data_IF_833395099921
#
_entry.id   IF_833395099921
#
_cell.length_a   1.000
_cell.length_b   1.000
_cell.length_c   1.000
_cell.angle_alpha   90.00
_cell.angle_beta   90.00
_cell.angle_gamma   90.00
#
_symmetry.space_group_name_H-M   'P 1'
#
loop_
_entity.id
_entity.type
_entity.pdbx_description
1 polymer ?
#
# COMPACT_ATOMS: atom_id res chain seq x y z
N UNK A 1 17.45 22.45 1.06
CA UNK A 1 16.43 21.35 1.51
C UNK A 1 15.30 21.41 -0.28
N UNK A 2 14.97 19.89 -0.11
CA UNK A 2 14.02 19.72 -0.97
C UNK A 2 12.69 20.12 -0.87
N UNK A 3 12.06 21.09 -2.06
CA UNK A 3 10.95 21.53 -1.66
C UNK A 3 9.67 20.79 -2.16
N UNK A 4 8.89 20.14 -1.41
CA UNK A 4 8.14 19.83 -1.66
C UNK A 4 6.84 20.02 -1.30
N UNK A 5 5.69 19.65 -2.38
CA UNK A 5 4.29 20.38 -1.98
C UNK A 5 3.41 19.29 -1.57
N UNK A 6 2.66 18.76 -0.77
CA UNK A 6 2.09 18.45 -0.42
C UNK A 6 0.74 18.31 -1.07
N UNK A 7 0.36 16.82 -1.51
CA UNK A 7 -1.49 16.63 -2.00
C UNK A 7 -2.03 15.98 -1.23
N UNK A 8 -3.78 16.32 -0.75
CA UNK A 8 -4.06 15.11 -0.02
C UNK A 8 -5.43 15.21 -0.49
N UNK A 9 -6.41 13.83 -1.01
CA UNK A 9 -8.12 14.26 -1.46
C UNK A 9 -8.63 14.16 -0.35
N UNK A 10 -9.61 14.68 -1.05
CA UNK A 10 -10.90 15.00 -0.04
C UNK A 10 -10.99 13.23 0.52
N UNK A 11 -11.66 13.56 1.91
CA UNK A 11 -11.88 12.44 2.65
C UNK A 11 -10.87 11.52 3.27
N UNK A 12 -9.91 12.00 3.25
CA UNK A 12 -7.96 11.93 3.68
C UNK A 12 -8.25 12.60 4.95
N UNK A 13 -7.36 11.89 5.85
CA UNK A 13 -7.12 12.63 7.63
C UNK A 13 -7.08 13.96 6.89
N UNK A 14 -7.17 14.68 7.69
CA UNK A 14 -6.56 16.34 7.66
C UNK A 14 -4.76 16.06 8.21
N UNK A 15 -4.21 16.57 7.40
CA UNK A 15 -2.58 16.95 6.98
C UNK A 15 -2.37 18.20 7.89
N UNK A 16 -1.59 18.05 9.15
CA UNK A 16 -0.80 19.33 9.28
C UNK A 16 -0.05 19.73 8.79
N UNK A 17 0.29 20.02 8.03
CA UNK A 17 1.56 20.27 6.87
C UNK A 17 0.62 21.90 6.16
N UNK A 18 2.21 22.61 5.85
CA UNK A 18 2.12 23.99 5.27
C UNK A 18 2.07 23.18 4.62
N UNK A 19 1.15 24.13 3.05
CA UNK A 19 1.31 24.27 1.58
C UNK A 19 1.00 23.00 1.35
N UNK A 20 -0.42 22.57 1.80
CA UNK A 20 -0.63 21.00 1.47
C UNK A 20 -2.31 22.26 0.30
N UNK A 21 -2.44 20.85 -0.62
CA UNK A 21 -3.46 21.58 -1.80
C UNK A 21 -4.32 20.20 -1.62
N UNK A 22 -5.57 20.33 -1.89
CA UNK A 22 -6.67 19.55 -1.73
C UNK A 22 -7.05 19.04 -2.83
N UNK A 23 -7.04 18.04 -3.20
CA UNK A 23 -7.66 17.53 -4.67
C UNK A 23 -9.22 16.44 -4.35
N UNK A 24 -9.63 16.31 -5.14
CA UNK A 24 -11.16 15.24 -5.14
C UNK A 24 -10.63 14.16 -6.19
N UNK A 25 -10.90 13.03 -6.09
CA UNK A 25 -10.66 11.66 -7.13
C UNK A 25 -11.39 12.06 -8.51
N UNK A 26 -12.70 12.95 -8.45
CA UNK A 26 -13.33 13.16 -9.46
C UNK A 26 -12.70 14.04 -10.24
N UNK A 27 -11.44 14.85 -10.08
CA UNK A 27 -10.97 15.77 -10.89
C UNK A 27 -9.68 16.02 -10.83
N UNK A 28 -8.90 14.22 -11.47
CA UNK A 28 -7.22 13.76 -11.86
C UNK A 28 -7.17 14.99 -12.74
N UNK A 29 -7.86 15.55 -13.76
CA UNK A 29 -7.14 16.72 -14.88
C UNK A 29 -7.02 17.51 -14.29
N UNK A 30 -8.16 17.95 -13.90
CA UNK A 30 -7.01 19.10 -12.48
C UNK A 30 -6.33 19.55 -11.48
N UNK A 31 -5.40 17.61 -11.30
CA UNK A 31 -4.82 17.70 -10.58
C UNK A 31 -3.77 17.43 -11.07
N UNK A 32 -3.62 17.53 -12.39
CA UNK A 32 -2.20 17.30 -13.63
C UNK A 32 -2.45 18.72 -13.84
N UNK A 33 -3.07 19.75 -14.00
CA UNK A 33 -3.20 20.85 -14.21
C UNK A 33 -2.15 21.93 -13.06
N UNK A 34 -2.64 21.23 -11.78
CA UNK A 34 -1.84 21.48 -10.67
C UNK A 34 -0.30 20.76 -10.29
N UNK A 35 -0.10 19.94 -10.72
CA UNK A 35 1.36 19.54 -10.78
C UNK A 35 2.59 20.36 -11.77
N UNK A 36 1.60 20.43 -13.15
CA UNK A 36 1.88 21.27 -13.99
C UNK A 36 2.39 23.00 -14.24
N UNK A 37 1.58 23.45 -13.55
CA UNK A 37 1.77 24.93 -12.69
C UNK A 37 2.60 24.72 -11.58
N UNK A 38 2.91 23.84 -10.83
CA UNK A 38 4.12 24.13 -9.84
C UNK A 38 5.13 23.35 -10.22
N UNK A 39 5.30 22.84 -11.68
CA UNK A 39 6.82 22.55 -11.96
C UNK A 39 7.42 20.97 -11.21
N UNK A 40 6.18 20.21 -10.75
CA UNK A 40 6.45 19.14 -10.52
C UNK A 40 6.88 18.40 -11.42
N UNK A 41 7.42 17.58 -11.37
CA UNK A 41 8.13 16.52 -12.36
C UNK A 41 7.87 15.00 -11.58
N UNK A 42 8.48 15.11 -10.37
CA UNK A 42 8.27 13.32 -9.50
C UNK A 42 7.53 13.34 -8.50
N UNK A 43 6.44 12.48 -8.64
CA UNK A 43 5.53 11.78 -7.11
C UNK A 43 5.98 10.71 -6.60
N UNK A 44 5.63 10.91 -4.86
CA UNK A 44 5.40 9.98 -4.36
C UNK A 44 3.92 9.55 -3.64
N UNK A 45 3.54 8.59 -4.03
CA UNK A 45 2.60 7.89 -3.10
C UNK A 45 2.55 7.63 -1.73
N UNK A 46 2.36 8.21 -0.85
CA UNK A 46 2.49 8.07 0.49
C UNK A 46 1.18 7.82 1.25
N UNK A 47 1.29 7.18 2.22
CA UNK A 47 -0.25 6.59 3.13
C UNK A 47 -1.12 5.76 2.60
N UNK A 48 -2.11 5.77 3.07
CA UNK A 48 -3.67 4.70 3.03
C UNK A 48 -4.27 5.56 2.29
N UNK A 49 -5.30 5.05 1.20
CA UNK A 49 -6.79 5.45 0.46
C UNK A 49 -7.45 5.02 0.35
N UNK A 50 -8.37 5.15 1.09
CA UNK A 50 -9.99 4.04 1.01
C UNK A 50 -10.45 3.79 -0.70
N UNK A 51 -10.49 3.05 -0.81
CA UNK A 51 -11.36 2.82 -2.66
C UNK A 51 -12.45 3.93 -2.21
N UNK A 52 -12.12 4.76 -3.34
CA UNK A 52 -13.09 6.09 -3.68
C UNK A 52 -14.26 5.66 -4.20
N UNK A 53 -15.73 6.27 -3.89
CA UNK A 53 -16.64 6.18 -4.76
C UNK A 53 -16.90 7.77 -5.38
N UNK A 54 -17.08 7.26 -6.82
CA UNK A 54 -16.96 8.75 -8.02
C UNK A 54 -18.50 9.32 -8.02
N UNK A 55 -18.64 10.40 -7.85
CA UNK A 55 -19.90 11.25 -8.19
C UNK A 55 -19.63 11.26 -9.53
N UNK A 56 -20.20 10.70 -10.57
CA UNK A 56 -19.93 11.12 -12.24
C UNK A 56 -20.25 12.89 -12.31
N UNK A 57 -21.21 13.33 -11.96
CA UNK A 57 -21.69 14.86 -12.24
C UNK A 57 -20.28 15.89 -11.49
N UNK A 58 -19.71 15.55 -11.05
CA UNK A 58 -18.34 15.75 -10.69
C UNK A 58 -16.92 15.74 -11.29
N UNK A 59 -16.87 14.70 -12.15
CA UNK A 59 -15.89 14.27 -12.74
C UNK A 59 -15.13 15.27 -13.80
N UNK A 60 -14.21 15.94 -14.00
CA UNK A 60 -13.86 16.06 -15.06
C UNK A 60 -13.48 15.54 -16.43
N UNK A 61 -13.36 15.92 -18.09
CA UNK A 61 -13.25 15.41 -18.87
C UNK A 61 -12.49 14.48 -18.85
N UNK A 62 -10.90 14.78 -18.41
CA UNK A 62 -9.68 13.50 -17.96
C UNK A 62 -9.98 12.28 -17.15
N UNK A 63 -10.78 12.55 -15.77
CA UNK A 63 -11.09 11.49 -15.08
C UNK A 63 -12.47 10.95 -15.93
N UNK A 64 -13.24 11.38 -16.62
CA UNK A 64 -14.25 10.49 -17.49
C UNK A 64 -13.87 9.71 -18.41
N UNK A 65 -12.45 10.31 -19.45
CA UNK A 65 -12.41 9.36 -20.24
C UNK A 65 -11.60 8.07 -19.61
N UNK A 66 -11.09 7.77 -18.71
CA UNK A 66 -10.38 6.71 -17.58
C UNK A 66 -10.89 5.92 -17.37
N UNK A 67 -12.27 6.61 -16.64
CA UNK A 67 -13.63 5.97 -16.11
C UNK A 67 -13.89 4.16 -16.20
N UNK A 68 -13.85 4.25 -17.51
CA UNK A 68 -13.92 2.71 -17.90
C UNK A 68 -13.13 1.64 -17.35
N UNK A 69 -11.76 2.11 -17.34
CA UNK A 69 -10.68 1.46 -17.12
C UNK A 69 -10.37 1.30 -15.80
N UNK A 70 -10.60 2.56 -15.00
CA UNK A 70 -10.54 2.78 -13.70
C UNK A 70 -11.57 2.02 -12.93
N UNK A 71 -12.83 2.16 -13.48
CA UNK A 71 -13.63 0.92 -12.59
C UNK A 71 -13.33 -0.51 -12.74
N UNK A 72 -13.11 -0.82 -13.78
CA UNK A 72 -12.72 -2.30 -14.09
C UNK A 72 -11.65 -2.80 -12.96
N UNK A 73 -10.86 -1.78 -12.65
CA UNK A 73 -9.61 -1.64 -11.57
C UNK A 73 -10.07 -1.79 -10.22
N UNK A 74 -11.07 -1.33 -10.28
CA UNK A 74 -11.58 -0.89 -8.61
C UNK A 74 -12.37 -1.82 -8.17
N UNK A 75 -12.63 -3.01 -8.72
CA UNK A 75 -13.30 -3.85 -8.62
C UNK A 75 -12.17 -5.52 -7.81
N UNK A 76 -11.02 -4.88 -8.53
CA UNK A 76 -9.98 -6.16 -8.40
C UNK A 76 -8.96 -5.53 -7.39
N UNK A 77 -7.84 -6.23 -7.73
CA UNK A 77 -7.13 -6.32 -6.03
C UNK A 77 -6.05 -5.02 -6.04
N UNK A 78 -5.92 -4.44 -5.03
CA UNK A 78 -4.99 -3.03 -4.66
C UNK A 78 -3.95 -2.84 -5.30
N UNK A 79 -3.20 -3.94 -5.87
CA UNK A 79 -1.84 -3.99 -6.49
C UNK A 79 -2.16 -3.44 -8.36
N UNK A 80 -3.38 -3.52 -8.90
CA UNK A 80 -3.71 -3.38 -10.06
C UNK A 80 -4.26 -1.87 -10.07
N UNK A 81 -5.37 -1.77 -9.22
CA UNK A 81 -5.64 -0.23 -9.49
C UNK A 81 -4.58 0.67 -8.77
N UNK A 82 -3.06 -0.01 -7.77
CA UNK A 82 -1.98 1.35 -7.78
C UNK A 82 -1.03 1.72 -9.14
N UNK A 83 -1.19 0.28 -9.65
CA UNK A 83 -0.44 -0.04 -11.04
C UNK A 83 -0.72 0.87 -11.70
N UNK A 84 -2.49 0.65 -12.26
CA UNK A 84 -3.04 1.81 -12.88
C UNK A 84 -3.11 3.44 -12.96
N UNK A 85 -3.17 3.36 -11.67
CA UNK A 85 -3.18 5.31 -11.22
C UNK A 85 -1.67 5.66 -11.41
N UNK A 86 -0.67 4.54 -11.25
CA UNK A 86 0.91 4.91 -11.41
C UNK A 86 0.94 5.38 -13.06
N UNK A 87 0.76 4.71 -13.52
CA UNK A 87 0.66 4.62 -15.07
C UNK A 87 -0.10 5.84 -15.74
N UNK A 88 -0.73 6.15 -15.10
CA UNK A 88 -1.51 7.72 -15.66
C UNK A 88 -1.26 8.74 -14.97
N UNK A 89 -0.05 8.66 -13.77
CA UNK A 89 0.79 9.82 -13.62
C UNK A 89 1.90 9.67 -15.06
N UNK A 90 2.95 8.55 -15.14
CA UNK A 90 3.64 8.65 -16.32
C UNK A 90 3.12 8.51 -17.50
N UNK A 91 1.95 8.21 -17.83
CA UNK A 91 1.55 8.91 -18.94
C UNK A 91 1.50 10.15 -19.47
N UNK A 92 0.90 11.07 -18.37
CA UNK A 92 1.06 12.68 -18.55
C UNK A 92 2.41 13.38 -17.84
N UNK A 93 3.41 12.41 -17.87
CA UNK A 93 5.20 12.50 -18.28
C UNK A 93 5.58 13.02 -16.31
N UNK A 94 4.69 12.27 -15.69
CA UNK A 94 5.48 12.45 -13.65
C UNK A 94 5.82 10.95 -13.45
N UNK A 95 7.25 11.05 -12.76
CA UNK A 95 8.21 10.23 -12.81
C UNK A 95 7.63 9.89 -11.47
N UNK A 96 7.17 8.77 -11.28
CA UNK A 96 6.78 7.77 -10.58
C UNK A 96 7.78 7.53 -9.53
N UNK A 97 8.10 8.29 -8.31
CA UNK A 97 9.26 7.35 -7.06
C UNK A 97 8.95 6.89 -5.97
N UNK A 98 9.65 5.91 -5.32
CA UNK A 98 9.42 5.29 -3.94
C UNK A 98 9.84 6.35 -2.56
N UNK A 99 9.34 6.11 -1.82
CA UNK A 99 9.61 6.29 -0.43
C UNK A 99 10.96 6.54 -0.16
N UNK A 100 11.58 5.38 -0.78
CA UNK A 100 12.57 4.95 -0.28
C UNK A 100 13.98 5.47 -1.30
N UNK A 101 13.78 5.83 -2.23
CA UNK A 101 14.48 6.87 -3.23
C UNK A 101 14.73 8.56 -3.02
N UNK A 102 13.63 9.09 -1.91
CA UNK A 102 13.71 10.14 -1.45
C UNK A 102 14.29 10.02 0.07
N UNK A 103 13.87 8.99 0.84
CA UNK A 103 14.27 9.11 1.95
C UNK A 103 15.11 7.55 2.50
N UNK A 104 16.45 7.74 1.93
CA UNK A 104 17.20 6.01 2.36
C UNK A 104 16.92 5.72 3.61
N UNK A 105 17.40 6.61 4.55
CA UNK A 105 17.03 6.59 5.96
C UNK A 105 16.15 5.83 6.50
N UNK A 106 14.92 5.82 5.93
CA UNK A 106 13.80 4.89 6.09
C UNK A 106 13.40 3.58 6.08
N UNK A 107 14.99 3.56 4.98
CA UNK A 107 14.73 1.74 4.76
C UNK A 107 15.89 1.14 5.83
N UNK A 108 14.87 -0.07 6.50
CA UNK A 108 15.58 -0.62 7.51
C UNK A 108 16.87 -2.26 6.80
N UNK A 109 17.94 -1.80 7.00
CA UNK A 109 18.88 -2.32 6.30
C UNK A 109 18.63 -4.18 6.85
N UNK A 110 18.83 -4.98 6.10
CA UNK A 110 18.55 -6.16 6.06
C UNK A 110 19.04 -6.85 7.52
N UNK A 111 18.32 -7.45 8.15
CA UNK A 111 19.19 -8.16 9.66
C UNK A 111 17.84 -7.92 10.71
N UNK A 112 18.26 -8.50 11.73
CA UNK A 112 16.99 -8.42 12.94
C UNK A 112 17.93 -6.81 14.00
N UNK A 113 16.27 -5.92 13.68
CA UNK A 113 16.64 -4.43 14.22
C UNK A 113 16.12 -4.02 15.66
N UNK A 114 15.32 -5.19 16.47
CA UNK A 114 15.27 -5.22 18.07
C UNK A 114 14.88 -6.38 18.16
N UNK A 115 15.05 -6.70 19.61
CA UNK A 115 14.37 -7.98 20.59
C UNK A 115 15.32 -8.85 20.52
N UNK A 116 14.86 -10.07 20.91
CA UNK A 116 15.81 -11.59 20.52
C UNK A 116 14.81 -12.49 19.86
N UNK A 117 15.10 -12.88 19.04
CA UNK A 117 14.46 -13.70 18.10
C UNK A 117 14.42 -15.24 18.57
N UNK A 118 13.25 -15.57 18.27
CA UNK A 118 12.77 -17.33 19.03
C UNK A 118 13.90 -18.13 17.91
N UNK A 119 14.04 -19.35 18.22
CA UNK A 119 14.65 -20.54 17.61
C UNK A 119 14.04 -20.62 16.23
N UNK A 120 12.87 -21.14 16.11
CA UNK A 120 12.08 -21.85 15.23
C UNK A 120 11.41 -20.26 14.11
N UNK A 121 12.02 -19.30 14.51
CA UNK A 121 11.40 -17.91 13.72
C UNK A 121 11.67 -18.26 12.30
N UNK A 122 12.91 -18.59 11.43
CA UNK A 122 13.45 -18.78 10.60
C UNK A 122 12.73 -20.10 9.96
N UNK A 123 12.20 -20.42 10.43
CA UNK A 123 11.15 -21.55 9.48
C UNK A 123 9.93 -21.08 9.40
N UNK A 124 9.47 -20.03 10.74
CA UNK A 124 8.01 -19.69 9.90
C UNK A 124 8.03 -18.84 9.46
N UNK A 125 9.35 -17.64 8.91
CA UNK A 125 9.37 -16.75 7.72
C UNK A 125 9.46 -17.28 6.90
N UNK A 126 10.21 -18.67 6.27
CA UNK A 126 10.11 -19.49 5.37
C UNK A 126 9.00 -19.77 4.64
N UNK A 127 7.78 -20.17 5.86
CA UNK A 127 7.03 -20.81 5.35
C UNK A 127 5.93 -19.36 5.24
N UNK A 128 5.74 -18.14 5.67
CA UNK A 128 5.40 -17.06 5.54
C UNK A 128 5.34 -16.73 3.89
N UNK A 129 6.53 -16.66 3.70
CA UNK A 129 7.67 -15.73 2.70
C UNK A 129 6.98 -16.86 1.22
N UNK A 130 6.77 -18.16 1.49
CA UNK A 130 5.95 -19.35 0.04
C UNK A 130 4.42 -18.75 0.72
N UNK A 131 4.15 -18.74 1.56
CA UNK A 131 2.18 -18.26 1.51
C UNK A 131 2.28 -16.48 0.33
N UNK A 132 3.12 -15.86 1.02
CA UNK A 132 3.04 -14.52 0.51
C UNK A 132 3.44 -14.61 -1.05
N UNK A 133 4.12 -15.48 -1.23
CA UNK A 133 4.18 -15.30 -2.97
C UNK A 133 2.90 -16.22 -3.38
N UNK A 134 2.24 -17.18 -3.43
CA UNK A 134 0.84 -17.61 -3.77
C UNK A 134 0.03 -16.62 -3.42
N UNK A 135 -0.14 -15.93 -2.85
CA UNK A 135 -1.23 -14.70 -2.05
C UNK A 135 -1.24 -13.83 -3.53
N UNK A 136 0.47 -13.16 -3.47
CA UNK A 136 0.44 -11.99 -4.33
C UNK A 136 0.38 -12.35 -5.97
N UNK A 137 0.74 -13.58 -6.24
CA UNK A 137 0.82 -14.07 -7.60
C UNK A 137 -1.11 -13.93 -8.11
N UNK A 138 -1.89 -13.85 -6.98
CA UNK A 138 -3.52 -13.33 -7.31
C UNK A 138 -4.14 -12.42 -6.28
N UNK A 139 -2.99 -11.74 -5.98
CA UNK A 139 -3.53 -10.71 -5.69
C UNK A 139 -5.27 -10.76 -4.62
N UNK A 140 -4.52 -11.49 -3.81
CA UNK A 140 -5.62 -11.76 -2.76
C UNK A 140 -4.85 -11.15 -1.26
N UNK A 141 -3.47 -11.00 -1.14
CA UNK A 141 -3.22 -10.20 0.19
C UNK A 141 -1.46 -10.02 0.17
N UNK A 142 -1.30 -9.30 1.02
CA UNK A 142 0.07 -8.91 1.31
C UNK A 142 0.64 -9.43 3.13
N UNK A 143 0.35 -9.92 3.79
CA UNK A 143 0.22 -10.73 5.21
C UNK A 143 -0.15 -11.68 5.26
N UNK A 144 0.92 -12.46 6.58
CA UNK A 144 0.62 -13.51 6.91
C UNK A 144 1.23 -13.90 8.48
N UNK A 145 0.48 -14.45 9.24
CA UNK A 145 0.90 -14.66 10.49
C UNK A 145 1.20 -16.26 10.80
N UNK A 146 2.08 -16.56 10.95
CA UNK A 146 2.63 -18.37 11.03
C UNK A 146 3.24 -18.58 12.54
N UNK A 147 2.87 -19.19 13.13
CA UNK A 147 3.55 -20.02 14.23
C UNK A 147 3.61 -21.61 14.26
N UNK A 148 4.80 -21.50 14.83
CA UNK A 148 4.98 -23.25 14.73
C UNK A 148 4.90 -23.54 13.40
N UNK A 149 5.06 -23.29 12.24
CA UNK A 149 4.55 -24.20 10.95
C UNK A 149 3.22 -24.37 10.80
N UNK A 150 1.99 -23.34 11.62
CA UNK A 150 0.87 -23.24 11.31
C UNK A 150 0.85 -21.95 10.89
N UNK A 151 -0.14 -21.46 9.28
CA UNK A 151 -0.84 -20.64 9.13
C UNK A 151 -2.00 -20.10 10.36
N UNK A 152 -1.73 -18.99 10.79
CA UNK A 152 -2.77 -18.67 11.55
C UNK A 152 -4.05 -18.12 11.19
N UNK A 153 -3.39 -16.73 9.97
CA UNK A 153 -4.50 -16.10 9.13
C UNK A 153 -3.66 -15.42 8.10
N UNK A 154 -4.80 -14.93 7.27
CA UNK A 154 -3.87 -13.96 6.05
C UNK A 154 -4.23 -12.55 6.34
N UNK A 155 -4.12 -11.57 5.64
CA UNK A 155 -4.59 -10.10 5.03
C UNK A 155 -5.06 -10.19 3.79
N UNK A 156 -6.32 -10.04 4.00
CA UNK A 156 -6.70 -9.65 2.41
C UNK A 156 -7.63 -7.98 2.88
N UNK A 157 -8.61 -8.29 2.17
CA UNK A 157 -9.25 -7.14 2.07
C UNK A 157 -9.87 -6.22 3.73
N UNK A 158 -9.97 -7.01 4.58
CA UNK A 158 -10.16 -6.73 6.28
C UNK A 158 -8.76 -5.92 6.80
N UNK A 159 -7.59 -6.16 5.80
CA UNK A 159 -5.91 -5.56 6.32
C UNK A 159 -5.47 -5.97 7.78
N UNK A 160 -4.71 -5.06 7.86
CA UNK A 160 -3.71 -5.91 8.69
C UNK A 160 -4.18 -5.99 10.62
N UNK A 161 -4.39 -4.92 10.96
CA UNK A 161 -5.21 -4.68 12.08
C UNK A 161 -6.16 -5.76 12.44
N UNK A 162 -7.15 -5.90 11.51
CA UNK A 162 -8.45 -6.99 11.70
C UNK A 162 -7.63 -8.24 11.77
N UNK A 163 -6.77 -8.85 10.84
CA UNK A 163 -5.91 -9.95 10.60
C UNK A 163 -5.51 -9.78 12.50
N UNK A 164 -4.54 -9.06 12.79
CA UNK A 164 -4.15 -9.07 14.17
C UNK A 164 -5.15 -9.55 15.10
N UNK A 165 -5.94 -8.77 15.15
CA UNK A 165 -7.04 -8.42 16.17
C UNK A 165 -7.65 -10.55 16.38
N UNK A 166 -7.73 -10.58 15.09
CA UNK A 166 -8.31 -12.20 14.53
C UNK A 166 -7.74 -13.58 15.43
N UNK A 167 -6.78 -13.27 15.17
CA UNK A 167 -5.71 -14.12 15.45
C UNK A 167 -5.29 -13.78 16.93
N UNK A 168 -5.16 -13.04 17.55
CA UNK A 168 -5.32 -13.12 18.83
C UNK A 168 -6.21 -13.30 19.73
N UNK A 169 -7.36 -12.78 19.28
CA UNK A 169 -8.78 -13.45 20.02
C UNK A 169 -9.49 -14.96 19.70
N UNK A 170 -9.05 -14.75 18.78
CA UNK A 170 -10.21 -16.26 18.51
C UNK A 170 -8.93 -17.27 18.05
N UNK A 171 -7.67 -17.02 18.19
CA UNK A 171 -6.35 -18.71 17.92
C UNK A 171 -5.56 -18.58 19.10
N UNK A 172 -5.98 -17.57 20.25
CA UNK A 172 -5.09 -18.12 21.50
C UNK A 172 -4.94 -19.05 22.07
N UNK A 173 -5.80 -20.01 22.25
CA UNK A 173 -5.25 -21.67 22.26
C UNK A 173 -4.44 -22.13 21.38
N UNK A 174 -4.36 -21.68 20.51
CA UNK A 174 -2.96 -22.89 19.41
C UNK A 174 -1.90 -21.93 20.02
N UNK A 175 -1.73 -21.09 20.18
CA UNK A 175 -0.60 -20.23 20.57
C UNK A 175 0.08 -21.28 22.14
N UNK A 176 1.37 -20.79 21.70
CA UNK A 176 2.43 -21.83 22.78
C UNK A 176 3.09 -20.18 23.36
N UNK A 177 2.28 -19.42 24.68
CA UNK A 177 2.55 -18.25 25.19
C UNK A 177 4.63 -18.04 25.40
N UNK A 178 5.43 -19.18 25.27
CA UNK A 178 6.62 -19.20 25.68
C UNK A 178 7.10 -18.79 23.60
N UNK A 179 6.24 -19.08 22.83
CA UNK A 179 6.85 -19.13 21.34
C UNK A 179 6.18 -18.07 20.78
N UNK A 180 6.92 -17.13 20.35
CA UNK A 180 6.01 -16.23 19.36
C UNK A 180 5.71 -16.47 18.17
N UNK A 181 4.59 -16.33 17.69
CA UNK A 181 4.77 -16.45 15.83
C UNK A 181 4.90 -15.43 15.39
N UNK A 182 5.55 -15.40 13.98
CA UNK A 182 5.95 -14.24 13.26
C UNK A 182 4.46 -13.44 12.08
N UNK A 183 4.36 -12.80 12.16
CA UNK A 183 3.41 -11.72 11.04
C UNK A 183 4.79 -11.04 9.94
N UNK A 184 4.81 -11.71 8.86
CA UNK A 184 5.34 -11.24 7.56
C UNK A 184 4.24 -10.84 6.65
N UNK A 185 4.78 -9.40 5.91
CA UNK A 185 4.19 -8.29 4.99
C UNK A 185 5.22 -8.10 4.35
N UNK A 186 4.72 -8.14 2.98
CA UNK A 186 5.61 -7.90 1.84
C UNK A 186 4.97 -6.43 1.44
N UNK A 187 5.52 -5.63 0.52
CA UNK A 187 5.04 -4.48 0.42
C UNK A 187 4.87 -4.24 -1.56
N UNK A 188 3.35 -4.23 -1.30
CA UNK A 188 2.94 -4.33 -3.03
C UNK A 188 4.13 -3.50 -3.97
N UNK A 189 4.68 -2.35 -3.75
CA UNK A 189 6.16 -1.85 -4.60
C UNK A 189 7.11 -2.77 -4.90
N UNK A 190 7.31 -3.79 -4.02
CA UNK A 190 8.54 -4.87 -4.55
C UNK A 190 7.89 -6.01 -5.54
N UNK A 191 6.89 -6.03 -5.36
CA UNK A 191 6.28 -7.21 -6.17
C UNK A 191 6.56 -7.18 -7.71
N UNK A 192 6.75 -5.89 -7.75
CA UNK A 192 6.90 -5.75 -9.73
C UNK A 192 8.36 -5.71 -10.23
N UNK A 193 9.39 -6.25 -9.35
CA UNK A 193 10.16 -6.73 -10.12
C UNK A 193 10.75 -8.70 -10.08
N UNK A 194 10.97 -8.40 -11.37
CA UNK A 194 11.25 -10.17 -12.40
C UNK A 194 12.29 -10.64 -11.19
#
# INVERSE_FOLDING_TARGET
KRQATYITFTKSKKILLDNVIECEFERLGSLFEILKKNSISRVVMAGAISRPQFEQKKMDDYTQSIMPLLSAKLVRGDNELLSFIAGEFERNGYEIVGASEILPELILEPGFVYGTPYQSIQRDVKKADKVLRILSSEDIGQGVVVENGLVLGIETLQGTNELLKFVKKTLSHLRTPEMGGVFVKLSLIHISEP
#
